data_IF_857582302377
#
_entry.id   IF_857582302377
#
_cell.length_a   1.000
_cell.length_b   1.000
_cell.length_c   1.000
_cell.angle_alpha   90.00
_cell.angle_beta   90.00
_cell.angle_gamma   90.00
#
_symmetry.space_group_name_H-M   'P 1'
#
loop_
_entity.id
_entity.type
_entity.pdbx_description
1 polymer ?
#
# COMPACT_ATOMS: atom_id res chain seq x y z
N UNK A 1 22.91 44.50 4.52
CA UNK A 1 22.16 44.87 3.42
C UNK A 1 21.71 44.06 3.30
N UNK A 2 20.09 43.31 4.09
CA UNK A 2 19.78 41.87 3.47
C UNK A 2 18.71 42.58 2.10
N UNK A 3 18.78 41.96 0.94
CA UNK A 3 17.89 41.96 -0.28
C UNK A 3 16.77 41.01 -0.27
N UNK A 4 15.53 41.49 0.27
CA UNK A 4 14.43 41.11 -0.06
C UNK A 4 14.20 40.93 -1.71
N UNK A 5 13.74 39.43 -2.29
CA UNK A 5 13.31 39.65 -3.73
C UNK A 5 11.80 39.15 -3.40
N UNK A 6 11.17 39.47 -3.53
CA UNK A 6 9.68 39.33 -3.74
C UNK A 6 9.18 38.92 -5.21
N UNK A 7 8.90 37.68 -5.43
CA UNK A 7 8.19 36.87 -6.78
C UNK A 7 6.73 37.47 -6.46
N UNK A 8 6.36 37.61 -7.52
CA UNK A 8 5.20 38.46 -8.08
C UNK A 8 4.74 37.38 -8.96
N UNK A 9 3.39 36.52 -8.65
CA UNK A 9 2.80 35.61 -9.32
C UNK A 9 1.84 36.31 -10.20
N UNK A 10 1.76 36.61 -11.86
CA UNK A 10 0.27 37.18 -12.20
C UNK A 10 -0.29 35.71 -12.37
N UNK A 11 -1.34 36.25 -12.44
CA UNK A 11 -2.34 34.90 -12.77
C UNK A 11 -3.01 35.67 -14.14
N UNK A 12 -2.81 35.57 -15.24
CA UNK A 12 -3.52 35.65 -16.66
C UNK A 12 -4.78 35.12 -16.67
N UNK A 13 -5.98 35.20 -16.61
CA UNK A 13 -7.45 34.87 -16.85
C UNK A 13 -7.56 34.89 -18.15
N UNK A 14 -7.74 33.63 -18.78
CA UNK A 14 -8.61 33.73 -20.23
C UNK A 14 -9.70 33.31 -20.12
N UNK A 15 -10.66 34.72 -20.79
CA UNK A 15 -11.78 34.65 -21.04
C UNK A 15 -12.23 34.67 -22.66
N UNK A 16 -13.00 33.53 -22.76
CA UNK A 16 -13.30 33.05 -24.02
C UNK A 16 -14.90 33.27 -24.28
N UNK A 17 -14.76 34.00 -25.25
CA UNK A 17 -16.64 34.16 -25.50
C UNK A 17 -16.69 33.01 -26.21
N UNK A 18 -18.37 32.92 -25.85
CA UNK A 18 -19.43 32.18 -26.92
C UNK A 18 -19.60 32.44 -27.73
N UNK A 19 -19.74 31.98 -28.76
CA UNK A 19 -20.93 32.29 -30.34
C UNK A 19 -21.25 30.94 -30.86
N UNK A 20 -21.97 30.42 -31.45
CA UNK A 20 -23.78 30.39 -31.11
C UNK A 20 -23.63 29.59 -32.22
N UNK A 21 -25.29 29.38 -31.94
CA UNK A 21 -26.68 29.05 -32.93
C UNK A 21 -25.82 27.61 -34.68
N UNK A 22 -26.71 26.40 -34.46
CA UNK A 22 -26.76 25.84 -35.35
C UNK A 22 -27.93 24.48 -35.30
N UNK A 23 -29.12 24.60 -35.75
CA UNK A 23 -29.95 24.04 -35.36
C UNK A 23 -29.83 22.76 -36.79
N UNK A 24 -29.71 21.76 -36.55
CA UNK A 24 -29.71 20.71 -37.80
C UNK A 24 -30.68 19.29 -37.18
N UNK A 25 -31.95 19.15 -37.55
CA UNK A 25 -33.00 18.14 -37.06
C UNK A 25 -32.04 16.81 -37.72
N UNK A 26 -32.37 15.73 -37.25
CA UNK A 26 -31.77 14.60 -37.94
C UNK A 26 -32.07 13.89 -36.98
N UNK A 27 -33.37 12.21 -37.84
CA UNK A 27 -34.08 11.87 -37.15
C UNK A 27 -33.40 10.40 -36.48
N UNK A 28 -34.17 10.60 -35.25
CA UNK A 28 -33.71 9.49 -34.25
C UNK A 28 -33.53 8.13 -34.73
N UNK A 29 -32.17 7.51 -34.91
CA UNK A 29 -31.97 6.06 -34.97
C UNK A 29 -31.96 5.43 -33.54
N UNK A 30 -32.89 4.40 -33.52
CA UNK A 30 -32.88 3.13 -32.54
C UNK A 30 -31.56 2.68 -31.88
N UNK A 31 -30.93 3.59 -30.97
CA UNK A 31 -29.71 3.05 -30.24
C UNK A 31 -29.93 1.57 -29.48
N UNK A 32 -29.83 0.55 -30.22
CA UNK A 32 -29.62 -0.52 -29.64
C UNK A 32 -28.82 -0.79 -28.42
N UNK A 33 -29.46 -0.94 -27.32
CA UNK A 33 -28.94 -1.19 -26.03
C UNK A 33 -27.73 -2.41 -26.48
N UNK A 34 -26.99 -1.62 -25.98
CA UNK A 34 -25.71 -2.55 -25.92
C UNK A 34 -25.76 -3.43 -24.51
N UNK A 35 -26.14 -4.31 -24.71
CA UNK A 35 -25.82 -5.40 -23.24
C UNK A 35 -24.40 -5.09 -23.26
N UNK A 36 -23.91 -4.34 -22.61
CA UNK A 36 -22.20 -4.23 -21.87
C UNK A 36 -22.32 -5.75 -21.11
N UNK A 37 -21.95 -6.69 -20.73
CA UNK A 37 -21.70 -7.37 -19.75
C UNK A 37 -21.37 -6.52 -18.64
N UNK A 38 -21.57 -6.85 -17.40
CA UNK A 38 -21.42 -6.15 -16.69
C UNK A 38 -19.77 -6.58 -16.39
N UNK A 39 -18.91 -5.50 -16.55
CA UNK A 39 -17.90 -5.63 -16.16
C UNK A 39 -17.75 -6.34 -14.82
N UNK A 40 -17.02 -7.60 -14.81
CA UNK A 40 -16.54 -8.39 -13.40
C UNK A 40 -15.48 -7.51 -12.60
N UNK A 41 -16.30 -7.01 -11.87
CA UNK A 41 -15.54 -5.72 -10.77
C UNK A 41 -14.77 -6.48 -9.67
N UNK A 42 -13.56 -7.02 -10.02
CA UNK A 42 -12.94 -8.04 -9.12
C UNK A 42 -12.52 -7.54 -7.39
N UNK A 43 -13.49 -6.15 -7.44
CA UNK A 43 -13.60 -5.44 -5.91
C UNK A 43 -15.16 -6.16 -5.17
N UNK A 44 -15.33 -7.51 -4.10
CA UNK A 44 -15.76 -7.50 -3.24
C UNK A 44 -15.71 -7.27 -2.00
N UNK A 45 -16.77 -7.38 -1.53
CA UNK A 45 -16.69 -7.00 0.52
C UNK A 45 -16.21 -8.09 1.15
N UNK A 46 -15.73 -9.38 0.57
CA UNK A 46 -15.27 -10.27 1.15
C UNK A 46 -13.52 -9.77 1.36
N UNK A 47 -13.14 -8.81 0.39
CA UNK A 47 -12.10 -9.04 0.30
C UNK A 47 -11.26 -8.03 0.94
N UNK A 48 -12.20 -7.03 1.74
CA UNK A 48 -12.07 -6.19 2.58
C UNK A 48 -11.99 -6.31 4.07
N UNK A 49 -11.09 -6.01 5.11
CA UNK A 49 -11.61 -5.53 6.65
C UNK A 49 -12.73 -4.25 6.58
N UNK A 50 -13.72 -4.74 7.25
CA UNK A 50 -14.72 -3.65 7.37
C UNK A 50 -13.55 -2.76 8.01
N UNK A 51 -14.36 -1.54 7.96
CA UNK A 51 -13.88 0.22 9.14
C UNK A 51 -14.44 0.04 9.74
N UNK A 52 -13.31 -0.03 11.28
CA UNK A 52 -14.47 0.19 12.58
C UNK A 52 -14.09 1.60 12.80
N UNK A 53 -13.89 2.74 12.44
CA UNK A 53 -13.61 3.94 12.62
C UNK A 53 -13.16 4.43 11.40
N UNK A 54 -12.98 6.25 11.22
CA UNK A 54 -12.17 6.82 10.12
C UNK A 54 -11.74 7.59 11.05
N UNK A 55 -9.97 7.79 10.77
CA UNK A 55 -9.47 8.70 11.24
C UNK A 55 -9.93 10.40 11.43
N UNK A 56 -9.70 10.46 9.83
CA UNK A 56 -10.04 11.54 9.08
C UNK A 56 -10.84 11.48 7.66
N UNK A 57 -12.00 11.93 8.06
CA UNK A 57 -13.15 11.22 6.71
C UNK A 57 -12.70 12.94 5.56
N UNK A 58 -11.51 13.56 5.24
CA UNK A 58 -11.74 14.73 4.81
C UNK A 58 -10.34 14.05 4.04
N UNK A 59 -9.41 13.34 4.89
CA UNK A 59 -7.92 12.72 3.21
C UNK A 59 -7.90 11.14 4.12
N UNK A 60 -6.35 10.68 3.05
CA UNK A 60 -6.37 9.18 3.40
C UNK A 60 -6.80 8.51 2.36
N UNK A 61 -6.77 7.20 1.62
CA UNK A 61 -6.91 6.87 0.55
C UNK A 61 -8.12 6.17 0.48
N UNK A 62 -9.13 5.93 1.52
CA UNK A 62 -10.60 5.90 1.71
C UNK A 62 -11.29 7.20 1.27
N UNK A 63 -10.74 8.45 1.44
CA UNK A 63 -11.78 9.42 1.13
C UNK A 63 -11.38 9.72 -0.46
N UNK A 64 -10.27 8.99 -1.29
CA UNK A 64 -10.45 8.78 -2.82
C UNK A 64 -11.51 8.36 -3.43
N UNK A 65 -12.08 9.18 -4.64
CA UNK A 65 -13.03 8.73 -4.72
C UNK A 65 -13.07 7.38 -5.68
N UNK A 66 -13.75 6.36 -5.42
CA UNK A 66 -13.19 4.96 -6.18
C UNK A 66 -14.89 4.96 -6.98
N UNK A 67 -13.55 5.01 -8.53
CA UNK A 67 -14.58 4.88 -9.66
C UNK A 67 -14.88 3.16 -9.76
N UNK A 68 -15.15 2.78 -8.83
CA UNK A 68 -15.47 1.31 -8.86
C UNK A 68 -15.79 0.75 -9.56
N UNK A 69 -16.19 0.88 -11.26
CA UNK A 69 -16.54 0.42 -12.09
C UNK A 69 -15.76 1.23 -13.40
N UNK A 70 -14.65 1.34 -13.21
CA UNK A 70 -13.45 2.15 -14.29
C UNK A 70 -13.61 0.49 -15.40
N UNK A 71 -14.06 1.49 -16.49
CA UNK A 71 -13.41 0.37 -17.67
C UNK A 71 -12.62 -0.06 -18.29
N UNK A 72 -11.53 -1.00 -18.00
CA UNK A 72 -10.42 -2.30 -18.50
C UNK A 72 -9.56 -1.14 -18.88
N UNK A 73 -8.67 -0.67 -18.36
CA UNK A 73 -7.17 -0.01 -18.98
C UNK A 73 -6.32 -1.01 -19.71
N UNK A 74 -6.59 -0.34 -20.85
CA UNK A 74 -5.29 -0.80 -21.69
C UNK A 74 -4.04 -1.51 -21.55
N UNK A 75 -3.40 -0.44 -20.02
CA UNK A 75 -2.55 -0.23 -20.01
C UNK A 75 -2.28 -1.21 -18.20
N UNK A 76 -3.07 -1.53 -17.39
CA UNK A 76 -2.95 -1.74 -16.51
C UNK A 76 -3.90 -3.52 -16.18
N UNK A 77 -2.96 -4.57 -15.90
CA UNK A 77 -4.04 -5.68 -15.92
C UNK A 77 -4.45 -5.84 -14.30
N UNK A 78 -5.75 -6.47 -14.10
CA UNK A 78 -6.51 -6.34 -12.49
C UNK A 78 -6.88 -7.84 -12.54
N UNK A 79 -5.59 -8.73 -12.41
CA UNK A 79 -6.01 -9.91 -11.72
C UNK A 79 -6.67 -10.16 -10.39
N UNK A 80 -7.29 -11.01 -10.42
CA UNK A 80 -7.83 -11.13 -9.23
C UNK A 80 -7.25 -11.76 -8.13
N UNK A 81 -6.51 -11.02 -7.81
CA UNK A 81 -5.11 -11.34 -6.20
C UNK A 81 -5.72 -12.09 -5.29
N UNK A 82 -7.21 -11.51 -4.86
CA UNK A 82 -7.91 -12.62 -3.31
C UNK A 82 -8.19 -13.77 -4.19
N UNK A 83 -8.28 -14.11 -5.09
CA UNK A 83 -8.65 -15.37 -5.32
C UNK A 83 -7.91 -16.62 -6.12
N UNK A 84 -6.35 -15.42 -6.36
CA UNK A 84 -5.11 -16.29 -6.88
C UNK A 84 -4.60 -17.28 -5.89
N UNK A 85 -4.09 -18.53 -6.81
CA UNK A 85 -3.91 -19.38 -5.94
C UNK A 85 -2.28 -19.96 -6.27
N UNK A 86 -1.05 -20.03 -5.04
CA UNK A 86 -0.10 -20.83 -5.45
C UNK A 86 0.28 -22.23 -6.28
N UNK A 87 1.11 -21.76 -7.32
CA UNK A 87 1.73 -22.66 -8.46
C UNK A 87 3.36 -23.30 -8.17
N UNK A 88 3.74 -24.05 -9.38
CA UNK A 88 4.93 -23.96 -9.26
C UNK A 88 6.34 -22.60 -9.27
N UNK A 89 5.49 -21.72 -9.57
CA UNK A 89 6.47 -20.17 -9.78
C UNK A 89 6.05 -19.60 -8.88
N UNK A 90 4.66 -19.47 -8.66
CA UNK A 90 3.83 -18.62 -7.81
C UNK A 90 3.95 -18.44 -6.02
N UNK A 91 4.42 -17.95 -5.15
CA UNK A 91 3.85 -17.96 -4.04
C UNK A 91 3.34 -17.12 -3.11
N UNK A 92 1.85 -17.54 -2.98
CA UNK A 92 0.81 -16.55 -2.42
C UNK A 92 0.38 -16.35 -1.29
N UNK A 93 -0.03 -16.14 -0.52
CA UNK A 93 -1.31 -15.52 0.61
C UNK A 93 -2.66 -15.32 1.00
N UNK A 94 -3.53 -16.69 0.16
CA UNK A 94 -4.15 -16.69 -0.84
C UNK A 94 -5.35 -15.75 0.21
N UNK A 95 -6.74 -15.49 -0.34
CA UNK A 95 -7.38 -14.56 0.72
C UNK A 95 -7.10 -13.88 2.04
N UNK A 96 -6.18 -12.95 1.50
CA UNK A 96 -5.33 -12.00 1.98
C UNK A 96 -6.31 -10.57 2.01
N UNK A 97 -7.16 -10.45 3.32
CA UNK A 97 -7.74 -9.20 2.92
C UNK A 97 -7.02 -7.86 3.09
N UNK A 98 -7.52 -6.70 2.30
CA UNK A 98 -7.02 -5.49 2.42
C UNK A 98 -7.78 -4.67 3.20
N UNK A 99 -7.53 -3.49 3.46
CA UNK A 99 -8.10 -2.04 3.82
C UNK A 99 -6.91 -0.73 3.22
N UNK A 100 -8.20 0.23 3.01
CA UNK A 100 -7.21 1.49 2.37
C UNK A 100 -7.40 2.34 3.74
N UNK A 101 -6.46 2.61 3.70
CA UNK A 101 -6.00 3.63 5.18
C UNK A 101 -6.92 4.97 5.70
N UNK A 102 -7.52 5.18 6.19
CA UNK A 102 -8.56 6.01 6.58
C UNK A 102 -7.66 7.97 7.20
N UNK A 103 -6.12 7.86 6.85
CA UNK A 103 -5.95 9.06 7.04
C UNK A 103 -4.22 9.12 6.26
N UNK A 104 -4.21 10.39 5.76
CA UNK A 104 -2.48 10.52 5.20
C UNK A 104 -1.18 9.56 5.97
N UNK A 105 -1.52 9.43 6.88
CA UNK A 105 -0.31 8.90 7.74
C UNK A 105 -0.26 7.26 8.37
N UNK A 106 -1.15 7.07 8.38
CA UNK A 106 -1.52 5.58 9.09
C UNK A 106 -0.99 4.18 8.08
N UNK A 107 -0.90 4.16 6.65
CA UNK A 107 0.07 3.25 6.31
C UNK A 107 0.69 1.76 7.39
N UNK A 108 1.46 2.37 8.03
CA UNK A 108 1.83 1.60 8.83
C UNK A 108 1.26 0.65 9.74
N UNK A 109 0.30 1.47 10.53
CA UNK A 109 -1.05 0.77 11.30
C UNK A 109 -2.07 0.05 10.64
N UNK A 110 -2.61 0.52 9.10
CA UNK A 110 -3.17 -0.17 8.42
C UNK A 110 -2.68 -2.04 8.09
N UNK A 111 -1.18 -1.51 7.74
CA UNK A 111 -0.66 -2.52 7.35
C UNK A 111 -0.60 -3.72 8.34
N UNK A 112 -0.16 -3.30 9.52
CA UNK A 112 0.07 -4.43 10.84
C UNK A 112 -1.54 -4.66 11.04
N UNK A 113 -2.44 -3.92 10.61
CA UNK A 113 -3.98 -4.45 11.05
C UNK A 113 -4.13 -5.20 9.71
N UNK A 114 -4.03 -4.99 8.84
CA UNK A 114 -4.10 -5.67 8.07
C UNK A 114 -3.16 -7.48 8.32
N UNK A 115 -1.82 -7.68 8.88
CA UNK A 115 -1.19 -8.31 8.83
C UNK A 115 -2.28 -9.79 10.53
N UNK A 116 -2.73 -8.36 11.18
CA UNK A 116 -3.57 -8.71 12.26
C UNK A 116 -5.08 -9.91 12.06
N UNK A 117 -5.50 -9.29 11.32
CA UNK A 117 -6.65 -10.08 10.25
C UNK A 117 -6.35 -11.15 9.45
N UNK A 118 -4.64 -11.24 8.74
CA UNK A 118 -4.66 -12.76 8.37
C UNK A 118 -4.56 -13.98 9.42
N UNK A 119 -4.15 -13.54 10.82
CA UNK A 119 -4.22 -14.57 11.34
C UNK A 119 -5.61 -14.43 12.44
N UNK A 120 -6.23 -14.48 12.44
CA UNK A 120 -7.65 -13.54 13.02
C UNK A 120 -7.02 -13.54 14.52
N UNK A 121 -6.31 -12.14 14.46
CA UNK A 121 -6.21 -11.87 15.45
C UNK A 121 -6.29 -10.08 15.68
N UNK A 122 -6.94 -9.92 14.89
CA UNK A 122 -8.01 -8.47 14.48
C UNK A 122 -8.30 -8.15 15.76
N UNK A 123 -9.53 -8.54 16.18
CA UNK A 123 -10.35 -8.39 17.70
C UNK A 123 -10.90 -6.98 17.12
N UNK A 124 -11.22 -6.21 18.33
CA UNK A 124 -11.44 -4.73 18.04
C UNK A 124 -10.15 -3.89 17.85
N UNK A 125 -9.42 -4.27 17.56
CA UNK A 125 -8.35 -3.52 16.84
C UNK A 125 -8.53 -2.65 15.54
N UNK A 126 -8.36 -1.36 15.72
CA UNK A 126 -8.66 -0.29 14.26
C UNK A 126 -7.29 0.46 14.82
N UNK A 127 -7.46 1.68 13.90
CA UNK A 127 -6.22 2.36 13.28
C UNK A 127 -5.81 3.23 14.57
N UNK A 128 -6.80 3.57 15.24
CA UNK A 128 -6.45 4.35 16.55
C UNK A 128 -5.89 3.81 17.64
N UNK A 129 -5.83 2.65 17.98
CA UNK A 129 -5.55 1.98 19.33
C UNK A 129 -4.39 1.02 18.44
N UNK A 130 -4.29 0.39 17.53
CA UNK A 130 -2.82 -0.05 17.30
C UNK A 130 -2.19 1.49 16.98
N UNK A 131 -2.10 2.57 16.66
CA UNK A 131 -1.40 3.67 16.76
C UNK A 131 -1.28 4.07 18.49
N UNK A 132 -1.96 3.83 19.08
CA UNK A 132 -1.45 4.33 20.34
C UNK A 132 -1.20 3.32 21.25
N UNK A 133 -0.30 2.37 19.99
CA UNK A 133 0.51 1.44 20.82
C UNK A 133 2.02 1.73 20.86
N UNK A 134 2.24 2.74 19.63
CA UNK A 134 3.66 3.24 19.31
C UNK A 134 4.02 4.05 20.27
N UNK A 135 5.64 4.16 20.56
CA UNK A 135 6.26 5.06 21.57
C UNK A 135 6.21 6.59 20.84
N UNK A 136 6.64 7.20 22.15
CA UNK A 136 6.26 9.25 20.82
C UNK A 136 7.37 9.46 21.01
N UNK A 137 7.53 10.08 19.93
CA UNK A 137 8.73 10.50 18.98
C UNK A 137 9.06 12.21 19.36
N UNK A 138 8.70 12.50 21.00
CA UNK A 138 8.39 13.60 21.09
C UNK A 138 10.09 14.24 21.54
N UNK A 139 10.64 15.02 21.92
CA UNK A 139 11.77 15.61 21.61
C UNK A 139 13.05 14.39 21.19
N UNK A 140 12.67 13.95 20.35
CA UNK A 140 13.39 13.63 19.20
C UNK A 140 13.96 14.06 18.17
N UNK A 141 14.51 13.74 17.22
CA UNK A 141 14.72 14.52 15.95
C UNK A 141 13.72 14.26 14.60
N UNK A 142 12.88 13.03 15.23
CA UNK A 142 11.40 13.09 14.29
C UNK A 142 10.27 13.87 14.99
N UNK A 143 10.72 14.64 16.11
CA UNK A 143 9.14 15.47 16.64
C UNK A 143 8.45 15.78 15.60
N UNK A 144 7.14 15.62 15.69
CA UNK A 144 6.09 15.90 14.82
C UNK A 144 6.37 15.13 13.16
N UNK A 145 6.83 14.18 13.22
CA UNK A 145 6.67 12.79 12.25
C UNK A 145 5.09 12.19 12.13
N UNK A 146 4.09 12.20 10.74
CA UNK A 146 3.01 11.62 11.59
C UNK A 146 3.51 10.22 11.37
N UNK A 147 4.25 9.65 10.58
CA UNK A 147 4.12 8.04 9.85
C UNK A 147 4.53 6.93 10.89
N UNK A 148 4.91 6.42 10.93
CA UNK A 148 5.00 4.88 11.75
C UNK A 148 6.59 4.47 11.50
N UNK A 149 7.91 4.72 12.52
CA UNK A 149 8.85 4.02 12.32
C UNK A 149 9.01 2.61 12.41
N UNK A 150 10.10 1.78 12.03
CA UNK A 150 10.21 0.46 12.18
C UNK A 150 9.82 0.04 13.97
N UNK A 151 10.97 1.00 14.45
CA UNK A 151 11.03 0.24 16.01
C UNK A 151 9.30 1.03 16.65
N UNK A 152 8.34 2.14 15.76
CA UNK A 152 7.51 2.34 16.31
C UNK A 152 6.29 0.95 15.86
N UNK A 153 6.49 0.08 14.89
CA UNK A 153 5.66 -0.84 13.57
C UNK A 153 6.18 -1.97 15.03
N UNK A 154 7.65 -2.70 15.70
CA UNK A 154 7.71 -3.24 16.05
C UNK A 154 6.27 -3.19 17.12
N UNK A 155 6.68 -1.97 18.16
CA UNK A 155 5.78 -1.61 19.14
C UNK A 155 4.74 -2.19 19.38
N UNK A 156 3.40 -1.88 18.22
CA UNK A 156 2.62 -2.40 17.58
C UNK A 156 2.00 -4.02 17.82
N UNK A 157 2.93 -5.11 17.50
CA UNK A 157 2.89 -6.56 17.50
C UNK A 157 3.31 -6.49 18.99
N UNK A 158 4.54 -5.49 19.61
CA UNK A 158 4.85 -5.48 21.18
C UNK A 158 3.75 -5.71 22.16
N UNK A 159 2.58 -4.21 21.75
CA UNK A 159 1.34 -4.23 22.46
C UNK A 159 0.09 -4.91 22.66
N UNK A 160 0.22 -5.65 20.80
CA UNK A 160 -0.94 -6.83 20.79
C UNK A 160 -0.33 -7.58 21.46
N UNK A 161 0.79 -8.21 21.43
CA UNK A 161 0.82 -8.96 22.45
C UNK A 161 0.56 -10.48 21.68
N UNK A 162 1.51 -11.85 22.08
CA UNK A 162 1.10 -13.05 21.45
C UNK A 162 1.88 -13.21 19.79
N UNK A 163 2.55 -11.74 19.57
CA UNK A 163 3.99 -12.53 17.86
C UNK A 163 5.32 -12.22 18.33
N UNK A 164 5.71 -13.00 17.56
CA UNK A 164 7.18 -13.08 17.30
C UNK A 164 7.29 -12.36 16.16
N UNK A 165 9.00 -11.61 15.79
CA UNK A 165 8.90 -11.08 14.40
C UNK A 165 10.08 -11.16 14.49
N UNK A 166 10.68 -11.69 12.83
CA UNK A 166 11.63 -11.39 12.45
C UNK A 166 11.39 -9.52 11.41
N UNK A 167 12.76 -8.86 12.26
CA UNK A 167 12.92 -7.82 11.26
C UNK A 167 14.31 -7.10 10.53
N UNK A 168 14.52 -6.30 9.76
CA UNK A 168 15.65 -5.56 9.81
C UNK A 168 16.45 -5.41 10.80
N UNK A 169 15.87 -4.79 11.56
CA UNK A 169 17.12 -5.24 13.10
C UNK A 169 17.55 -6.27 13.34
N UNK A 170 17.85 -7.57 13.27
CA UNK A 170 18.09 -8.92 13.17
C UNK A 170 19.27 -9.16 12.30
N UNK A 171 19.47 -8.09 11.60
CA UNK A 171 20.29 -8.25 10.52
C UNK A 171 21.82 -7.74 10.95
N UNK A 172 22.97 -7.78 11.16
CA UNK A 172 24.19 -6.80 10.99
C UNK A 172 24.49 -6.34 10.10
N UNK A 173 24.55 -6.76 8.90
CA UNK A 173 24.95 -6.16 7.28
C UNK A 173 23.13 -6.32 6.26
N UNK A 174 22.33 -5.71 6.81
CA UNK A 174 20.88 -5.69 5.58
C UNK A 174 20.96 -6.02 4.54
N UNK A 175 21.63 -5.27 3.82
CA UNK A 175 22.31 -5.55 2.60
C UNK A 175 22.94 -6.38 1.73
N UNK A 176 23.68 -7.33 2.80
CA UNK A 176 24.67 -8.34 2.50
C UNK A 176 23.36 -9.77 2.71
N UNK A 177 22.55 -9.66 3.57
CA UNK A 177 22.03 -10.69 4.46
C UNK A 177 20.28 -10.98 3.99
N UNK A 178 19.95 -9.84 3.88
CA UNK A 178 18.17 -9.55 2.88
C UNK A 178 18.41 -9.61 1.81
N UNK A 179 17.75 -10.70 1.13
CA UNK A 179 17.80 -10.82 -0.32
C UNK A 179 15.92 -10.74 -1.06
N UNK A 180 15.45 -10.76 -2.15
CA UNK A 180 14.22 -11.11 -2.23
C UNK A 180 14.23 -12.90 -2.23
N UNK A 181 15.11 -13.61 -1.73
CA UNK A 181 14.22 -15.45 -1.37
C UNK A 181 13.73 -14.81 0.29
N UNK A 182 14.48 -14.02 0.99
CA UNK A 182 14.01 -14.09 2.34
C UNK A 182 13.04 -13.40 2.29
N UNK A 183 12.42 -12.84 1.58
CA UNK A 183 10.63 -12.80 1.54
C UNK A 183 10.30 -13.69 0.95
N UNK A 184 10.80 -14.39 0.22
CA UNK A 184 10.17 -15.72 -0.33
C UNK A 184 9.58 -16.83 0.57
N UNK A 185 10.66 -16.21 1.17
CA UNK A 185 10.66 -17.90 2.13
C UNK A 185 9.96 -17.41 3.55
N UNK A 186 10.03 -16.69 3.42
CA UNK A 186 8.36 -15.80 4.27
C UNK A 186 7.13 -16.30 4.05
N UNK A 187 7.00 -16.27 2.86
CA UNK A 187 5.69 -16.42 2.20
C UNK A 187 5.41 -18.05 2.10
N UNK A 188 6.51 -18.39 1.89
CA UNK A 188 6.32 -20.40 1.84
C UNK A 188 5.82 -20.48 3.35
N UNK A 189 6.05 -19.99 4.54
CA UNK A 189 5.62 -20.29 5.78
C UNK A 189 4.61 -19.38 6.24
N UNK A 190 4.45 -19.23 5.24
CA UNK A 190 2.45 -18.66 5.06
C UNK A 190 2.70 -16.87 6.54
N UNK A 191 3.85 -16.59 5.80
CA UNK A 191 3.84 -15.57 6.87
C UNK A 191 3.74 -14.02 6.19
N UNK A 192 3.30 -13.19 6.10
CA UNK A 192 2.88 -12.07 5.31
C UNK A 192 4.27 -11.02 5.75
N UNK A 193 5.04 -10.42 4.90
CA UNK A 193 5.99 -9.37 5.48
C UNK A 193 5.34 -8.12 5.61
N UNK A 194 5.73 -6.86 6.50
CA UNK A 194 5.47 -5.47 6.16
C UNK A 194 6.68 -4.88 5.77
N UNK A 195 6.67 -3.89 4.90
CA UNK A 195 8.01 -3.30 4.45
C UNK A 195 7.49 -1.90 4.10
N UNK A 196 9.06 -1.18 4.49
CA UNK A 196 8.53 0.51 4.26
C UNK A 196 9.44 0.51 3.27
N UNK A 197 9.42 1.87 2.50
CA UNK A 197 9.91 1.81 1.29
C UNK A 197 9.23 3.43 0.83
N UNK A 198 10.54 3.65 0.18
CA UNK A 198 10.56 5.27 -0.60
C UNK A 198 9.39 5.46 -1.92
N UNK A 199 8.29 4.67 -1.18
CA UNK A 199 7.15 4.58 -2.46
C UNK A 199 6.08 5.96 -2.09
N UNK A 200 5.67 7.27 -2.86
CA UNK A 200 4.72 8.69 -2.02
C UNK A 200 6.02 9.17 -1.28
N UNK A 201 7.29 8.93 -0.86
CA UNK A 201 8.14 9.60 0.09
C UNK A 201 8.03 8.65 1.30
N UNK A 202 8.02 7.72 1.51
CA UNK A 202 7.40 6.81 2.57
C UNK A 202 6.32 6.29 2.58
N UNK A 203 5.98 4.34 2.56
CA UNK A 203 5.03 4.01 2.48
C UNK A 203 5.20 2.64 2.87
N UNK A 204 4.35 2.35 3.94
CA UNK A 204 4.56 1.01 4.40
C UNK A 204 3.19 -0.06 3.39
N UNK A 205 3.88 -1.17 3.11
CA UNK A 205 2.95 -2.03 2.11
C UNK A 205 2.66 -3.83 3.06
N UNK A 206 2.27 -4.33 2.46
CA UNK A 206 3.14 -6.03 2.93
C UNK A 206 2.74 -6.98 1.78
N UNK A 207 3.66 -7.41 1.81
CA UNK A 207 4.08 -7.93 0.42
C UNK A 207 3.69 -9.47 0.94
N UNK A 208 2.69 -10.09 0.30
CA UNK A 208 1.90 -11.23 0.08
C UNK A 208 2.49 -12.25 -0.78
N UNK A 209 2.20 -11.94 -1.82
CA UNK A 209 3.08 -13.06 -2.88
C UNK A 209 4.14 -12.39 -3.91
N UNK A 210 4.96 -13.45 -3.83
CA UNK A 210 5.69 -13.72 -5.07
C UNK A 210 5.80 -14.60 -6.38
N UNK A 211 6.19 -14.32 -7.52
CA UNK A 211 6.12 -15.26 -8.68
C UNK A 211 7.39 -14.70 -9.21
N UNK A 212 8.43 -16.16 -9.63
CA UNK A 212 9.29 -16.41 -10.17
C UNK A 212 9.04 -16.54 -11.76
N UNK A 213 8.03 -16.56 -12.21
CA UNK A 213 7.90 -16.50 -13.75
C UNK A 213 8.19 -17.84 -14.47
N UNK A 214 8.94 -18.61 -13.07
CA UNK A 214 9.30 -20.17 -13.76
C UNK A 214 10.91 -19.52 -14.90
N UNK A 215 11.40 -18.67 -14.59
CA UNK A 215 12.65 -18.44 -15.25
C UNK A 215 13.77 -18.32 -14.38
N UNK A 216 15.11 -18.13 -14.74
CA UNK A 216 16.30 -18.63 -14.22
C UNK A 216 16.68 -16.89 -13.65
N UNK A 217 16.06 -15.99 -14.10
CA UNK A 217 16.84 -14.46 -13.73
C UNK A 217 15.47 -13.75 -12.68
N UNK A 218 16.20 -12.75 -12.02
CA UNK A 218 15.27 -11.96 -10.87
C UNK A 218 14.66 -11.23 -11.52
N UNK A 219 15.28 -10.62 -12.53
CA UNK A 219 14.39 -9.37 -13.64
C UNK A 219 13.25 -9.02 -14.05
N UNK A 220 12.62 -10.36 -14.29
CA UNK A 220 11.39 -10.27 -14.64
C UNK A 220 10.57 -11.14 -13.56
N UNK A 221 10.90 -11.20 -12.36
CA UNK A 221 10.43 -11.72 -10.93
C UNK A 221 9.61 -10.61 -10.51
N UNK A 222 7.87 -10.94 -9.81
CA UNK A 222 7.33 -9.63 -9.23
C UNK A 222 6.78 -9.96 -8.08
N UNK A 223 6.95 -9.16 -7.39
CA UNK A 223 5.97 -9.18 -6.08
C UNK A 223 4.78 -8.74 -5.92
N UNK A 224 3.77 -9.69 -5.03
CA UNK A 224 2.38 -8.78 -4.90
C UNK A 224 2.07 -8.38 -3.48
N UNK A 225 1.67 -7.03 -3.46
CA UNK A 225 1.87 -6.88 -2.14
C UNK A 225 0.12 -6.16 -1.79
N UNK A 226 -0.33 -6.04 -0.17
CA UNK A 226 -1.31 -5.36 -0.13
C UNK A 226 -0.85 -4.30 0.14
N UNK A 227 -1.60 -3.23 -0.53
CA UNK A 227 -1.40 -1.72 -0.33
C UNK A 227 -2.20 -0.98 0.61
N UNK A 228 -2.41 -0.16 1.78
CA UNK A 228 -3.16 0.64 2.24
C UNK A 228 -3.08 1.71 1.76
N UNK A 229 -2.57 2.41 0.70
CA UNK A 229 -2.82 3.52 -0.17
C UNK A 229 -3.12 2.91 -1.75
N UNK A 230 -3.67 2.37 -2.38
CA UNK A 230 -3.90 1.93 -3.31
C UNK A 230 -5.09 2.84 -4.42
N UNK A 231 -4.25 3.72 -4.60
CA UNK A 231 -5.13 4.77 -5.50
C UNK A 231 -4.81 4.88 -7.04
N UNK A 232 -3.80 4.10 -7.59
CA UNK A 232 -3.11 4.60 -8.64
C UNK A 232 -3.13 3.28 -9.50
N UNK A 233 -3.23 2.41 -9.71
CA UNK A 233 -3.56 1.43 -10.53
C UNK A 233 -4.93 1.00 -11.50
N UNK A 234 -5.86 1.96 -11.37
CA UNK A 234 -6.68 2.24 -12.03
C UNK A 234 -7.95 0.87 -10.91
N UNK A 235 -7.44 0.36 -9.99
CA UNK A 235 -8.85 -0.71 -9.49
C UNK A 235 -8.70 -0.42 -7.95
N UNK A 236 -8.61 0.28 -7.23
CA UNK A 236 -8.80 0.37 -5.86
C UNK A 236 -9.09 -0.63 -4.65
N UNK A 237 -8.45 -1.69 -5.16
CA UNK A 237 -9.10 -3.01 -4.58
C UNK A 237 -7.80 -3.37 -3.62
N UNK A 238 -7.07 -2.74 -2.92
CA UNK A 238 -5.68 -2.46 -1.99
C UNK A 238 -5.02 -3.83 -2.08
N UNK A 239 -4.69 -4.13 -3.89
CA UNK A 239 -3.34 -4.70 -4.24
C UNK A 239 -2.33 -4.35 -5.15
N UNK A 240 -1.39 -4.66 -5.02
CA UNK A 240 -0.52 -3.82 -5.93
C UNK A 240 0.52 -5.29 -6.38
N UNK A 241 1.13 -4.55 -7.90
CA UNK A 241 1.89 -5.68 -8.34
C UNK A 241 3.31 -4.69 -8.57
N UNK A 242 4.62 -5.33 -8.06
CA UNK A 242 5.97 -4.39 -8.62
C UNK A 242 6.79 -5.65 -9.28
N UNK A 243 7.59 -4.87 -10.07
CA UNK A 243 8.44 -5.56 -10.52
C UNK A 243 9.83 -6.03 -9.12
N UNK A 244 9.89 -7.04 -8.80
CA UNK A 244 10.79 -7.46 -7.62
C UNK A 244 12.31 -6.87 -7.37
N UNK A 245 13.43 -6.74 -8.36
CA UNK A 245 14.51 -6.22 -8.62
C UNK A 245 14.39 -4.53 -8.22
N UNK A 246 12.81 -4.38 -9.09
CA UNK A 246 13.13 -2.68 -9.20
C UNK A 246 12.83 -2.22 -7.75
N UNK A 247 11.73 -3.16 -7.41
CA UNK A 247 11.15 -2.60 -5.91
C UNK A 247 12.89 -2.68 -5.15
N UNK A 248 13.17 -4.18 -4.32
CA UNK A 248 14.42 -4.20 -4.07
C UNK A 248 15.03 -3.22 -4.36
N UNK A 249 16.02 -2.47 -5.61
CA UNK A 249 16.91 -1.91 -5.82
C UNK A 249 16.13 -0.34 -5.08
N UNK A 250 15.39 0.00 -4.77
CA UNK A 250 14.69 1.18 -4.16
C UNK A 250 14.07 0.99 -3.08
N UNK A 251 14.76 -0.09 -2.24
CA UNK A 251 14.02 -0.25 -0.93
C UNK A 251 14.77 -0.04 0.53
N UNK A 252 14.59 1.34 0.60
CA UNK A 252 15.16 2.53 1.16
C UNK A 252 14.31 3.65 1.42
N UNK A 253 14.36 4.10 2.70
CA UNK A 253 13.85 5.38 3.09
C UNK A 253 14.65 6.81 2.31
N UNK A 254 16.15 6.76 2.31
CA UNK A 254 17.36 7.66 2.13
C UNK A 254 17.50 8.38 3.10
N UNK A 255 17.73 7.91 3.81
CA UNK A 255 18.35 8.11 5.48
C UNK A 255 17.44 9.43 6.15
N UNK A 256 15.74 8.91 5.82
CA UNK A 256 14.95 10.00 6.63
C UNK A 256 15.00 9.20 7.90
N UNK A 257 15.15 7.86 8.24
CA UNK A 257 14.85 7.77 10.05
C UNK A 257 16.47 7.60 10.31
N UNK A 258 16.64 8.20 11.97
CA UNK A 258 17.61 7.59 12.80
C UNK A 258 18.10 5.83 13.13
N UNK A 259 19.34 6.20 13.25
CA UNK A 259 19.35 4.96 13.33
C UNK A 259 18.44 3.92 14.85
N UNK A 260 18.72 4.94 15.76
CA UNK A 260 17.44 5.18 17.15
C UNK A 260 16.01 4.40 16.50
N UNK A 261 15.58 4.49 15.76
CA UNK A 261 14.50 4.10 15.10
C UNK A 261 14.37 3.19 14.09
N UNK A 262 15.43 2.47 13.59
CA UNK A 262 15.64 1.55 12.93
C UNK A 262 16.09 1.16 11.97
N UNK A 263 16.89 2.56 10.99
CA UNK A 263 17.50 3.29 10.34
C UNK A 263 16.33 3.31 8.85
N UNK A 264 16.74 3.69 7.79
CA UNK A 264 16.26 3.45 6.53
C UNK A 264 16.30 2.57 5.35
N UNK A 265 17.19 1.79 5.88
CA UNK A 265 17.11 0.63 4.63
C UNK A 265 16.55 -0.53 5.04
N UNK A 266 16.20 -1.20 3.96
CA UNK A 266 15.84 -2.57 3.74
C UNK A 266 14.25 -2.98 4.87
N UNK A 267 13.76 -1.90 5.56
CA UNK A 267 12.77 -1.73 6.82
C UNK A 267 11.68 -3.02 6.37
N UNK A 268 11.82 -3.81 6.66
CA UNK A 268 11.05 -5.15 7.02
C UNK A 268 10.24 -5.67 8.54
N UNK A 269 9.28 -6.18 8.78
CA UNK A 269 8.83 -7.19 9.54
C UNK A 269 7.79 -7.89 9.19
N UNK A 270 8.68 -9.62 9.63
CA UNK A 270 8.07 -10.71 9.36
C UNK A 270 6.94 -11.26 10.47
N UNK A 271 5.90 -10.93 11.04
CA UNK A 271 5.46 -11.01 12.40
C UNK A 271 4.41 -12.47 11.81
N UNK A 272 4.35 -13.23 12.92
CA UNK A 272 3.66 -14.43 13.32
C UNK A 272 3.01 -14.58 14.86
N UNK A 273 2.05 -14.95 15.40
CA UNK A 273 1.79 -15.73 16.55
C UNK A 273 2.95 -16.43 16.95
N UNK A 274 2.90 -16.02 17.85
CA UNK A 274 4.07 -17.05 18.84
C UNK A 274 3.06 -18.12 19.64
N UNK A 275 4.09 -19.62 19.09
CA UNK A 275 4.05 -20.87 19.70
C UNK A 275 3.50 -20.89 20.86
#
# INVERSE_FOLDING_TARGET
>A
MKKTVTLALVFLMVVGLLSGCGANDTPANNAESSNSEPSISNFSDEMKIPYAMDLSPEDGADSVERAGDHTDSPYFAHPDVYNLESTDTRTILRNFKTQQQTSEWSCGVTSALMVLEWYDKLGDWNEETLAALRHSLDGTELEGYPGTTLRQALDIFDGVGGFTYTSTLDYDDPWSEITLDTFRDFLKEGVPVMICWNDWGGHWQVIIGYDDLGTETTQDDVILVADPYDTTDHNQDGYGIYPAERFYYNFSMYDSFPDSEGGSDLLFIAARPAE
#
